data_IF_444217319540
#
_entry.id   IF_444217319540
#
_cell.length_a   1.000
_cell.length_b   1.000
_cell.length_c   1.000
_cell.angle_alpha   90.00
_cell.angle_beta   90.00
_cell.angle_gamma   90.00
#
_symmetry.space_group_name_H-M   'P 1'
#
loop_
_entity.id
_entity.type
_entity.pdbx_description
1 polymer ?
#
# COMPACT_ATOMS: atom_id res chain seq x y z
N UNK A 1 -25.31 -11.90 -17.98
CA UNK A 1 -24.15 -10.76 -17.46
C UNK A 1 -24.14 -9.92 -16.32
N UNK A 2 -25.03 -10.29 -15.92
CA UNK A 2 -25.03 -8.89 -14.57
C UNK A 2 -24.58 -9.88 -13.46
N UNK A 3 -24.25 -11.10 -13.03
CA UNK A 3 -23.70 -11.51 -12.53
C UNK A 3 -22.28 -11.45 -12.19
N UNK A 4 -21.14 -11.36 -13.67
CA UNK A 4 -20.12 -11.50 -13.94
C UNK A 4 -19.57 -10.17 -13.27
N UNK A 5 -19.98 -8.95 -13.50
CA UNK A 5 -20.15 -7.73 -13.03
C UNK A 5 -20.20 -7.32 -11.61
N UNK A 6 -21.12 -7.94 -10.82
CA UNK A 6 -21.30 -8.42 -9.54
C UNK A 6 -20.60 -8.78 -8.62
N UNK A 7 -20.16 -10.11 -9.38
CA UNK A 7 -18.67 -10.56 -8.66
C UNK A 7 -17.57 -9.88 -8.68
N UNK A 8 -17.08 -9.48 -9.99
CA UNK A 8 -15.88 -8.54 -9.93
C UNK A 8 -15.90 -7.32 -9.14
N UNK A 9 -16.80 -6.80 -9.21
CA UNK A 9 -17.16 -5.89 -7.88
C UNK A 9 -16.78 -6.07 -6.66
N UNK A 10 -17.11 -7.35 -6.24
CA UNK A 10 -17.10 -7.94 -5.01
C UNK A 10 -15.51 -8.24 -4.76
N UNK A 11 -14.97 -8.95 -5.42
CA UNK A 11 -13.64 -9.15 -5.63
C UNK A 11 -12.77 -7.97 -5.37
N UNK A 12 -12.82 -6.87 -6.19
CA UNK A 12 -12.22 -5.62 -5.80
C UNK A 12 -12.32 -4.62 -4.92
N UNK A 13 -13.17 -4.61 -4.62
CA UNK A 13 -13.40 -4.60 -3.18
C UNK A 13 -12.58 -5.09 -2.09
N UNK A 14 -13.09 -6.46 -2.00
CA UNK A 14 -12.60 -7.60 -0.74
C UNK A 14 -10.67 -7.43 -1.00
N UNK A 15 -10.10 -7.86 -1.57
CA UNK A 15 -8.81 -7.36 -2.23
C UNK A 15 -8.38 -5.93 -1.77
N UNK A 16 -9.02 -4.66 -2.21
CA UNK A 16 -8.45 -3.71 -1.89
C UNK A 16 -8.68 -3.55 -0.50
N UNK A 17 -9.70 -4.03 0.08
CA UNK A 17 -9.58 -3.81 1.58
C UNK A 17 -9.00 -4.62 2.21
N UNK A 18 -8.62 -5.85 1.93
CA UNK A 18 -7.12 -6.53 2.70
C UNK A 18 -5.80 -6.10 2.61
N UNK A 19 -5.68 -5.37 1.34
CA UNK A 19 -4.54 -4.13 0.85
C UNK A 19 -5.02 -3.15 1.65
N UNK A 20 -5.35 -2.49 2.19
CA UNK A 20 -5.96 -1.50 3.26
C UNK A 20 -5.18 -1.87 4.22
N UNK A 21 -5.98 -2.98 5.00
CA UNK A 21 -5.92 -3.87 6.13
C UNK A 21 -4.48 -3.74 6.27
N UNK A 22 -3.38 -3.89 5.28
CA UNK A 22 -1.65 -4.17 5.50
C UNK A 22 -1.37 -3.21 5.53
N UNK A 23 -1.89 -2.01 5.11
CA UNK A 23 -0.92 -0.45 4.55
C UNK A 23 -1.27 -0.02 6.50
N UNK A 24 -2.32 -0.18 6.76
CA UNK A 24 -2.66 0.36 8.33
C UNK A 24 -2.16 -0.86 9.17
N UNK A 25 -2.11 -2.58 9.32
CA UNK A 25 -0.83 -2.86 9.68
C UNK A 25 0.64 -2.51 10.07
N UNK A 26 0.97 -2.07 8.59
CA UNK A 26 1.98 -1.26 8.71
C UNK A 26 2.46 -0.39 9.43
N UNK A 27 1.62 0.52 9.26
CA UNK A 27 1.61 1.91 9.63
C UNK A 27 1.43 1.81 11.50
N UNK A 28 0.21 1.47 11.64
CA UNK A 28 0.53 0.57 13.51
C UNK A 28 1.70 0.18 13.71
N UNK A 29 2.69 -0.86 13.41
CA UNK A 29 4.06 -0.87 13.79
C UNK A 29 4.88 -0.22 13.99
N UNK A 30 4.89 0.55 12.61
CA UNK A 30 5.67 1.65 12.56
C UNK A 30 5.53 2.74 13.29
N UNK A 31 4.37 3.12 13.96
CA UNK A 31 3.86 4.01 14.44
C UNK A 31 4.31 3.84 16.14
N UNK A 32 4.16 2.59 16.51
CA UNK A 32 3.92 2.40 17.88
C UNK A 32 5.75 2.10 18.16
N UNK A 33 6.36 2.95 18.17
CA UNK A 33 7.97 2.82 19.10
C UNK A 33 8.01 2.61 21.04
N UNK A 34 8.33 1.40 20.95
CA UNK A 34 8.33 1.04 22.26
C UNK A 34 10.16 1.05 22.95
N UNK A 35 10.51 2.43 22.25
CA UNK A 35 11.90 2.82 22.76
C UNK A 35 11.23 4.52 23.95
N UNK A 36 11.63 4.67 24.57
CA UNK A 36 11.90 5.88 25.27
C UNK A 36 12.89 7.04 24.41
N UNK A 37 12.47 7.47 23.45
CA UNK A 37 12.54 8.58 23.16
C UNK A 37 12.08 9.16 22.07
N UNK A 38 11.73 10.31 21.84
CA UNK A 38 11.52 11.01 20.40
C UNK A 38 11.69 10.55 19.41
N UNK A 39 10.80 9.65 18.57
CA UNK A 39 11.60 9.02 17.07
C UNK A 39 9.78 9.69 16.10
N UNK A 40 9.99 10.85 15.95
CA UNK A 40 9.27 11.42 14.80
C UNK A 40 10.05 11.26 13.46
N UNK A 41 10.07 9.80 12.45
CA UNK A 41 10.60 9.61 12.15
C UNK A 41 9.70 9.62 9.95
N UNK A 42 9.79 11.53 10.25
CA UNK A 42 9.03 11.33 8.91
C UNK A 42 9.25 10.87 7.48
N UNK A 43 10.59 9.82 7.46
CA UNK A 43 10.39 8.99 5.98
C UNK A 43 9.28 7.76 6.70
N UNK A 44 9.56 7.58 7.69
CA UNK A 44 8.06 6.62 8.14
C UNK A 44 6.69 7.17 7.84
N UNK A 45 6.49 8.02 7.99
CA UNK A 45 5.22 9.21 7.57
C UNK A 45 5.04 8.92 6.13
N UNK A 46 5.85 9.37 5.18
CA UNK A 46 5.78 9.76 4.02
C UNK A 46 6.02 8.35 3.41
N UNK A 47 6.54 7.21 3.62
CA UNK A 47 6.55 5.94 3.32
C UNK A 47 4.56 5.33 3.47
N UNK A 48 4.21 5.57 4.57
CA UNK A 48 3.30 5.53 4.62
C UNK A 48 1.84 6.30 3.76
N UNK A 49 2.19 7.30 3.26
CA UNK A 49 1.29 8.31 2.51
C UNK A 49 1.32 7.93 1.17
N UNK A 50 2.89 7.80 1.10
CA UNK A 50 2.78 7.22 -0.30
C UNK A 50 2.38 6.14 -0.65
N UNK A 51 2.24 4.76 0.17
CA UNK A 51 1.46 3.87 0.02
C UNK A 51 -0.28 3.33 -0.29
N UNK A 52 -0.31 4.67 0.30
CA UNK A 52 -1.89 5.17 0.58
C UNK A 52 -2.62 5.70 -0.82
N UNK A 53 -1.36 6.53 -1.39
CA UNK A 53 -1.55 6.76 -2.79
C UNK A 53 -1.31 5.77 -3.82
N UNK A 54 -0.89 5.50 -3.43
CA UNK A 54 -0.35 4.11 -4.76
C UNK A 54 -1.84 2.88 -4.43
N UNK A 55 -2.13 2.22 -3.55
CA UNK A 55 -3.40 2.00 -3.26
C UNK A 55 -4.64 2.51 -3.73
N UNK A 56 -4.71 3.91 -3.68
CA UNK A 56 -5.96 4.50 -3.81
C UNK A 56 -5.53 5.04 -5.37
N UNK A 57 -4.80 5.13 -6.39
CA UNK A 57 -4.91 5.25 -7.56
C UNK A 57 -5.33 3.81 -8.32
N UNK A 58 -4.43 2.64 -7.88
CA UNK A 58 -4.82 1.24 -8.01
C UNK A 58 -6.29 1.34 -8.27
N UNK A 59 -6.91 1.00 -7.05
CA UNK A 59 -7.97 0.70 -6.55
C UNK A 59 -8.95 1.72 -7.80
N UNK A 60 -9.02 3.49 -7.72
CA UNK A 60 -9.58 3.91 -8.52
C UNK A 60 -9.44 3.11 -10.30
N UNK A 61 -8.46 2.82 -10.90
CA UNK A 61 -8.21 2.40 -12.27
C UNK A 61 -8.60 1.03 -12.11
N UNK A 62 -9.17 0.06 -11.55
CA UNK A 62 -9.69 -1.06 -11.42
C UNK A 62 -11.41 -0.64 -11.25
N UNK A 63 -11.63 0.25 -10.58
CA UNK A 63 -12.91 0.71 -10.26
C UNK A 63 -13.91 1.16 -11.71
N UNK A 64 -13.16 2.09 -11.95
CA UNK A 64 -13.63 2.95 -13.06
C UNK A 64 -13.25 3.07 -14.16
N UNK A 65 -11.62 2.62 -14.72
CA UNK A 65 -11.32 2.45 -16.21
C UNK A 65 -11.54 1.24 -16.88
N UNK A 66 -11.13 0.19 -16.07
CA UNK A 66 -11.13 -1.34 -16.74
C UNK A 66 -11.08 -2.03 -16.20
N UNK A 67 -12.72 -2.78 -15.98
CA UNK A 67 -12.87 -4.35 -15.57
C UNK A 67 -12.65 -5.23 -15.73
N UNK A 68 -11.23 -5.27 -15.81
CA UNK A 68 -10.35 -6.65 -16.43
C UNK A 68 -9.92 -7.32 -15.25
N UNK A 69 -10.07 -8.35 -15.22
CA UNK A 69 -9.72 -9.63 -14.24
C UNK A 69 -8.19 -9.17 -13.82
N UNK A 70 -7.38 -8.76 -14.50
CA UNK A 70 -5.75 -8.68 -15.17
C UNK A 70 -5.44 -7.54 -14.31
N UNK A 71 -6.13 -6.83 -13.87
CA UNK A 71 -5.87 -5.53 -13.19
C UNK A 71 -6.25 -5.56 -11.48
N UNK A 72 -6.63 -6.03 -11.34
CA UNK A 72 -6.77 -6.32 -10.01
C UNK A 72 -5.49 -7.22 -9.08
N UNK A 73 -5.14 -8.26 -10.28
CA UNK A 73 -4.34 -9.46 -10.34
C UNK A 73 -2.66 -8.24 -10.23
N UNK A 74 -2.83 -7.60 -11.50
CA UNK A 74 -1.32 -6.97 -11.86
C UNK A 74 -0.97 -5.73 -10.64
N UNK A 75 -2.30 -4.94 -10.49
CA UNK A 75 -1.99 -3.97 -9.07
C UNK A 75 -1.78 -4.32 -7.99
N UNK A 76 -2.26 -5.38 -7.69
CA UNK A 76 -1.77 -6.27 -5.74
C UNK A 76 -0.06 -6.69 -6.30
N UNK A 77 0.27 -7.32 -7.26
CA UNK A 77 1.91 -7.69 -7.46
C UNK A 77 2.42 -6.05 -7.52
N UNK A 78 2.24 -5.67 -8.24
CA UNK A 78 2.89 -4.30 -8.28
C UNK A 78 2.89 -3.70 -6.66
N UNK A 79 1.80 -3.11 -6.36
CA UNK A 79 1.80 -2.69 -4.56
C UNK A 79 2.87 -3.85 -3.91
N UNK A 80 3.08 -5.06 -4.11
CA UNK A 80 3.03 -6.20 -2.52
C UNK A 80 4.49 -5.32 -3.14
N UNK A 81 5.24 -5.27 -5.08
CA UNK A 81 6.66 -4.94 -5.19
C UNK A 81 7.16 -3.57 -4.51
N UNK A 82 6.46 -2.59 -4.74
CA UNK A 82 6.59 -1.51 -4.77
C UNK A 82 6.81 -1.32 -3.04
N UNK A 83 5.97 -2.31 -2.18
CA UNK A 83 5.90 -1.95 -0.76
C UNK A 83 7.51 -2.17 -0.09
N UNK A 84 7.78 -4.00 -0.64
CA UNK A 84 8.68 -4.64 -0.50
C UNK A 84 10.46 -3.56 -0.74
N UNK A 85 9.95 -3.07 -1.78
CA UNK A 85 11.56 -2.31 -2.37
C UNK A 85 11.17 -0.93 -1.72
N UNK A 86 10.00 -0.02 -1.38
CA UNK A 86 10.25 0.90 -0.22
C UNK A 86 10.61 -0.09 1.09
N UNK A 87 10.37 -0.38 1.28
CA UNK A 87 10.95 -1.02 2.92
C UNK A 87 12.39 -1.42 2.91
N UNK A 88 12.86 -2.01 1.76
CA UNK A 88 14.04 -2.97 1.94
C UNK A 88 14.83 -2.47 1.42
N UNK A 89 14.51 -1.30 0.31
CA UNK A 89 15.76 -0.21 0.12
C UNK A 89 15.57 0.88 0.23
N UNK A 90 14.99 1.89 0.05
CA UNK A 90 14.23 3.10 0.06
C UNK A 90 14.40 3.75 1.28
N UNK A 91 14.15 3.11 2.43
CA UNK A 91 13.80 3.32 3.84
C UNK A 91 15.18 3.55 4.08
N UNK A 92 15.43 2.23 4.14
CA UNK A 92 16.81 1.96 4.86
C UNK A 92 18.12 3.57 4.49
N UNK A 93 18.10 3.33 2.92
CA UNK A 93 18.76 4.36 2.43
C UNK A 93 18.96 5.71 2.62
N UNK A 94 17.55 6.25 2.64
CA UNK A 94 17.37 7.34 3.11
C UNK A 94 17.77 7.69 4.68
N UNK A 95 17.45 6.99 5.53
CA UNK A 95 17.84 7.12 6.79
C UNK A 95 19.30 7.37 6.83
N UNK A 96 20.21 6.14 6.27
CA UNK A 96 21.51 6.05 6.43
C UNK A 96 22.04 7.86 5.42
N UNK A 97 21.34 8.25 4.77
CA UNK A 97 21.90 9.91 4.13
C UNK A 97 21.25 10.51 5.25
N UNK A 98 20.40 10.81 5.88
CA UNK A 98 19.91 12.05 6.53
C UNK A 98 20.59 11.60 8.39
N UNK A 99 20.80 10.52 8.68
CA UNK A 99 21.57 10.41 9.83
C UNK A 99 22.90 10.01 10.03
N UNK A 100 23.86 9.93 8.64
CA UNK A 100 24.82 10.04 8.82
C UNK A 100 25.34 11.47 7.91
#
# INVERSE_FOLDING_TARGET
MKNNYIIYNIVVHTVNWFLLGFIGFLAFFLVINISPGPNYDGVKFVYIVTLVLIWSVNYWYQYYKNRKWILPIAGTILFVVIAFLLLGVVVPFLIEIIYF
#
